data_IF_935906953031
#
_entry.id   IF_935906953031
#
_cell.length_a   1.000
_cell.length_b   1.000
_cell.length_c   1.000
_cell.angle_alpha   90.00
_cell.angle_beta   90.00
_cell.angle_gamma   90.00
#
_symmetry.space_group_name_H-M   'P 1'
#
loop_
_entity.id
_entity.type
_entity.pdbx_description
1 polymer ?
#
# COMPACT_ATOMS: atom_id res chain seq x y z
N UNK A 1 -16.99 -12.80 5.14
CA UNK A 1 -16.25 -13.07 4.16
C UNK A 1 -14.70 -12.07 3.97
N UNK A 2 -14.07 -12.53 4.40
CA UNK A 2 -12.45 -11.43 3.80
C UNK A 2 -12.30 -11.34 2.72
N UNK A 3 -12.53 -9.65 2.19
CA UNK A 3 -12.00 -9.40 0.92
C UNK A 3 -11.03 -8.28 0.87
N UNK A 4 -10.07 -8.94 -0.43
CA UNK A 4 -9.09 -7.94 -0.53
C UNK A 4 -9.86 -6.63 -1.92
N UNK A 5 -9.59 -4.96 -1.80
CA UNK A 5 -9.95 -4.10 -2.19
C UNK A 5 -8.59 -3.57 -3.06
N UNK A 6 -8.17 -3.96 -4.29
CA UNK A 6 -6.96 -3.03 -4.55
C UNK A 6 -7.58 -1.99 -5.50
N UNK A 7 -6.95 -0.89 -5.10
CA UNK A 7 -6.57 0.61 -6.15
C UNK A 7 -6.46 0.43 -7.04
N UNK A 8 -6.59 0.69 -8.65
CA UNK A 8 -6.36 0.88 -9.62
C UNK A 8 -6.01 2.20 -10.12
N UNK A 9 -4.82 2.80 -10.58
CA UNK A 9 -5.29 4.22 -10.87
C UNK A 9 -3.39 5.13 -11.34
N UNK A 10 -3.51 5.88 -11.73
CA UNK A 10 -2.34 6.71 -11.85
C UNK A 10 -1.75 7.34 -10.72
N UNK A 11 -0.27 7.59 -10.61
CA UNK A 11 0.06 8.72 -9.60
C UNK A 11 -0.22 9.97 -9.41
N UNK A 12 -0.69 10.12 -8.50
CA UNK A 12 -1.42 11.21 -8.16
C UNK A 12 -3.00 11.09 -8.41
N UNK A 13 -3.66 10.07 -8.49
CA UNK A 13 -4.86 9.71 -8.65
C UNK A 13 -6.10 9.94 -7.29
N UNK A 14 -5.29 9.94 -6.23
CA UNK A 14 -5.91 9.92 -4.96
C UNK A 14 -6.13 8.56 -4.62
N UNK A 15 -5.38 7.79 -4.67
CA UNK A 15 -5.70 6.31 -4.20
C UNK A 15 -5.04 6.24 -2.71
N UNK A 16 -4.17 7.02 -2.24
CA UNK A 16 -3.39 6.70 -0.95
C UNK A 16 -4.72 7.87 -0.11
N UNK A 17 -5.10 8.31 -0.79
CA UNK A 17 -6.25 9.65 0.29
C UNK A 17 -7.45 9.07 0.20
N UNK A 18 -7.94 7.95 -1.06
CA UNK A 18 -8.60 7.70 -0.62
C UNK A 18 -9.22 5.80 0.55
N UNK A 19 -7.70 5.36 0.21
CA UNK A 19 -7.35 4.28 1.91
C UNK A 19 -6.99 4.68 2.86
N UNK A 20 -6.75 5.83 2.83
CA UNK A 20 -6.09 6.51 4.66
C UNK A 20 -7.62 6.89 5.38
N UNK A 21 -8.81 7.70 4.62
CA UNK A 21 -10.33 7.74 4.59
C UNK A 21 -10.95 6.60 4.88
N UNK A 22 -11.02 5.48 4.58
CA UNK A 22 -11.89 4.50 4.23
C UNK A 22 -11.54 3.66 5.07
N UNK A 23 -10.16 3.39 5.92
CA UNK A 23 -9.28 3.01 6.92
C UNK A 23 -10.15 3.51 8.62
N UNK A 24 -9.82 4.84 8.30
CA UNK A 24 -10.16 5.88 9.18
C UNK A 24 -11.67 5.45 9.95
N UNK A 25 -12.73 5.27 8.79
CA UNK A 25 -14.24 4.95 9.17
C UNK A 25 -14.43 3.85 9.54
N UNK A 26 -13.79 2.56 9.36
CA UNK A 26 -13.69 1.55 9.73
C UNK A 26 -12.12 0.48 10.61
N UNK A 27 -12.65 0.16 11.76
CA UNK A 27 -11.88 -0.48 12.80
C UNK A 27 -11.56 -2.36 12.00
N UNK A 28 -11.96 -2.50 10.71
CA UNK A 28 -11.94 -3.82 10.70
C UNK A 28 -11.11 -3.90 9.41
N UNK A 29 -10.21 -2.66 8.65
CA UNK A 29 -9.81 -2.79 7.62
C UNK A 29 -8.23 -2.60 7.75
N UNK A 30 -7.49 -3.15 7.05
CA UNK A 30 -6.00 -3.32 6.75
C UNK A 30 -5.42 -2.61 5.34
N UNK A 31 -4.72 -1.25 5.67
CA UNK A 31 -4.21 -0.53 4.50
C UNK A 31 -3.01 -1.16 4.21
N UNK A 32 -2.70 -2.02 2.98
CA UNK A 32 -1.41 -2.19 2.67
C UNK A 32 -0.80 -1.56 1.86
N UNK A 33 0.58 -1.16 1.38
CA UNK A 33 1.25 -0.15 0.69
C UNK A 33 2.51 -1.12 0.49
N UNK A 34 2.64 -1.03 -0.56
CA UNK A 34 4.01 -1.41 -1.26
C UNK A 34 5.10 -0.39 -1.30
N UNK A 35 4.54 0.68 -1.53
CA UNK A 35 5.24 1.89 -1.60
C UNK A 35 5.58 2.29 -0.15
N UNK A 36 5.19 2.58 0.69
CA UNK A 36 5.12 2.60 1.93
C UNK A 36 6.54 1.72 2.47
N UNK A 37 6.43 0.39 2.34
CA UNK A 37 7.28 -0.54 2.46
C UNK A 37 8.81 -0.82 1.92
N UNK A 38 9.00 -0.18 0.57
CA UNK A 38 9.79 0.23 -0.25
C UNK A 38 10.74 1.14 0.73
N UNK A 39 10.04 2.29 1.33
CA UNK A 39 10.49 3.59 1.77
C UNK A 39 11.25 2.84 3.33
N UNK A 40 10.64 2.26 3.62
CA UNK A 40 10.94 1.22 5.05
C UNK A 40 11.99 0.85 5.25
N UNK A 41 11.73 -0.44 4.06
CA UNK A 41 12.93 -1.09 4.14
C UNK A 41 13.98 -0.78 3.31
N UNK A 42 14.13 -0.07 2.11
CA UNK A 42 15.21 0.38 1.24
C UNK A 42 15.25 2.24 1.46
N UNK A 43 14.76 3.17 2.17
CA UNK A 43 15.07 4.28 1.85
C UNK A 43 14.52 5.29 0.30
N UNK A 44 13.55 4.68 -0.38
CA UNK A 44 12.85 5.38 -1.61
C UNK A 44 12.19 4.34 -1.86
N UNK A 45 11.09 5.38 -2.26
CA UNK A 45 9.81 5.13 -2.48
C UNK A 45 9.91 4.35 -4.11
N UNK A 46 10.63 5.27 -4.81
CA UNK A 46 10.88 4.44 -6.27
C UNK A 46 11.57 3.37 -6.75
N UNK A 47 12.71 2.97 -5.98
CA UNK A 47 13.61 1.69 -5.93
C UNK A 47 12.62 0.60 -6.00
N UNK A 48 12.30 -0.08 -7.09
CA UNK A 48 11.95 -1.19 -7.89
C UNK A 48 12.72 -2.33 -7.98
N UNK A 49 14.11 -2.17 -7.54
CA UNK A 49 14.94 -3.32 -7.89
C UNK A 49 14.76 -4.59 -7.04
N UNK A 50 13.91 -3.81 -5.75
CA UNK A 50 14.17 -4.97 -5.03
C UNK A 50 12.35 -5.38 -4.34
N UNK A 51 11.72 -5.71 -5.57
CA UNK A 51 9.75 -5.67 -5.63
C UNK A 51 9.77 -7.03 -4.77
N UNK A 52 10.78 -8.43 -5.39
CA UNK A 52 10.31 -9.65 -4.42
C UNK A 52 10.16 -9.62 -3.03
N UNK A 53 11.70 -8.96 -2.49
CA UNK A 53 11.49 -8.81 -1.35
C UNK A 53 10.70 -7.63 -0.45
N UNK A 54 10.16 -6.72 -1.17
CA UNK A 54 8.59 -6.29 -1.05
C UNK A 54 7.55 -7.17 -0.67
N UNK A 55 7.23 -7.55 -1.70
CA UNK A 55 6.02 -8.61 -1.56
C UNK A 55 5.61 -9.45 -1.02
N UNK A 56 7.29 -10.56 -0.76
CA UNK A 56 7.40 -11.81 0.55
C UNK A 56 7.10 -11.00 1.83
N UNK A 57 7.12 -9.92 2.63
CA UNK A 57 6.76 -8.88 4.01
C UNK A 57 5.42 -8.18 3.76
N UNK A 58 4.47 -8.57 2.53
CA UNK A 58 3.46 -7.66 2.43
C UNK A 58 2.33 -8.55 3.20
N UNK A 59 2.21 -7.83 4.31
CA UNK A 59 1.32 -8.48 5.23
C UNK A 59 0.10 -7.47 5.78
#
# INVERSE_FOLDING_TARGET
MPTVTMLCGLPGSGKSYYADNVVKESNNIVKLSSDDLRLELYGDVNDQTHNGEVFAVLY
#
